data_IF_534159212649
#
_entry.id   IF_534159212649
#
_cell.length_a   1.000
_cell.length_b   1.000
_cell.length_c   1.000
_cell.angle_alpha   90.00
_cell.angle_beta   90.00
_cell.angle_gamma   90.00
#
_symmetry.space_group_name_H-M   'P 1'
#
loop_
_entity.id
_entity.type
_entity.pdbx_description
1 polymer ?
#
# COMPACT_ATOMS: atom_id res chain seq x y z
N UNK A 1 -23.03 35.30 -48.27
CA UNK A 1 -24.04 34.33 -47.53
C UNK A 1 -24.14 33.13 -47.65
N UNK A 2 -23.27 32.32 -46.82
CA UNK A 2 -22.74 30.76 -46.48
C UNK A 2 -22.46 30.36 -44.97
N UNK A 3 -23.63 30.42 -44.22
CA UNK A 3 -23.60 30.12 -43.47
C UNK A 3 -24.80 29.04 -42.85
N UNK A 4 -24.66 28.10 -41.72
CA UNK A 4 -25.65 27.00 -41.38
C UNK A 4 -25.66 25.72 -42.43
N UNK A 5 -24.72 25.03 -42.22
CA UNK A 5 -24.73 22.98 -42.29
C UNK A 5 -23.43 22.26 -41.22
N UNK A 6 -22.74 23.10 -40.88
CA UNK A 6 -21.79 22.02 -40.14
C UNK A 6 -22.06 22.03 -38.70
N UNK A 7 -22.75 22.31 -37.56
CA UNK A 7 -23.31 22.32 -36.43
C UNK A 7 -24.22 21.39 -35.87
N UNK A 8 -24.76 20.78 -37.05
CA UNK A 8 -25.95 19.94 -36.44
C UNK A 8 -25.35 18.22 -36.27
N UNK A 9 -24.14 18.15 -37.02
CA UNK A 9 -23.15 16.78 -37.14
C UNK A 9 -22.73 16.32 -35.97
N UNK A 10 -22.12 17.44 -35.19
CA UNK A 10 -21.01 17.50 -34.18
C UNK A 10 -21.68 17.09 -32.26
N UNK A 11 -23.07 17.69 -32.74
CA UNK A 11 -23.86 17.60 -31.25
C UNK A 11 -24.17 16.33 -31.24
N UNK A 12 -24.84 15.31 -32.27
CA UNK A 12 -25.10 14.04 -32.05
C UNK A 12 -23.97 13.21 -31.85
N UNK A 13 -22.69 13.52 -32.57
CA UNK A 13 -21.89 12.34 -32.15
C UNK A 13 -21.09 12.33 -30.70
N UNK A 14 -21.53 13.82 -30.40
CA UNK A 14 -20.59 13.98 -28.58
C UNK A 14 -22.20 13.25 -27.53
N UNK A 15 -23.11 13.02 -28.36
CA UNK A 15 -24.14 12.52 -27.22
C UNK A 15 -23.99 11.09 -27.35
N UNK A 16 -23.89 10.14 -28.06
CA UNK A 16 -23.71 8.93 -28.64
C UNK A 16 -22.41 8.25 -27.36
N UNK A 17 -21.19 9.17 -27.57
CA UNK A 17 -20.25 8.54 -26.71
C UNK A 17 -20.03 8.47 -25.34
N UNK A 18 -21.66 9.51 -25.10
CA UNK A 18 -21.97 9.54 -23.46
C UNK A 18 -22.51 8.64 -23.11
N UNK A 19 -23.57 7.34 -23.80
CA UNK A 19 -24.24 6.14 -23.87
C UNK A 19 -23.50 4.73 -23.45
N UNK A 20 -22.30 4.81 -24.14
CA UNK A 20 -21.33 3.18 -24.25
C UNK A 20 -20.02 3.42 -23.10
N UNK A 21 -20.30 4.42 -22.62
CA UNK A 21 -19.07 4.95 -21.58
C UNK A 21 -19.54 4.26 -20.22
N UNK A 22 -20.84 3.91 -20.02
CA UNK A 22 -20.98 3.25 -18.29
C UNK A 22 -20.80 2.07 -18.93
N UNK A 23 -19.47 1.82 -19.02
CA UNK A 23 -18.82 0.42 -18.66
C UNK A 23 -19.35 -0.02 -17.54
N UNK A 24 -20.37 -1.50 -17.28
CA UNK A 24 -20.98 -1.99 -15.93
C UNK A 24 -19.32 -2.28 -15.21
N UNK A 25 -19.07 -1.67 -14.69
CA UNK A 25 -18.13 -2.20 -13.53
C UNK A 25 -18.62 -3.22 -12.89
N UNK A 26 -18.54 -4.43 -13.70
CA UNK A 26 -19.07 -5.85 -12.56
C UNK A 26 -17.74 -5.70 -11.48
N UNK A 27 -18.75 -4.83 -10.25
CA UNK A 27 -17.58 -5.56 -8.96
C UNK A 27 -17.86 -6.74 -8.86
N UNK A 28 -16.10 -7.29 -9.10
CA UNK A 28 -16.18 -8.82 -8.32
C UNK A 28 -15.86 -8.74 -7.39
N UNK A 29 -17.00 -8.79 -6.53
CA UNK A 29 -16.96 -9.32 -5.06
C UNK A 29 -16.06 -10.37 -5.08
N UNK A 30 -14.73 -10.06 -4.39
CA UNK A 30 -13.76 -10.47 -3.89
C UNK A 30 -14.41 -10.75 -2.52
N UNK A 31 -14.85 -12.54 -2.29
CA UNK A 31 -14.98 -12.96 -0.81
C UNK A 31 -13.56 -13.05 -0.23
N UNK A 32 -13.14 -12.04 0.13
CA UNK A 32 -11.83 -11.94 1.44
C UNK A 32 -12.06 -12.59 2.53
N UNK A 33 -11.80 -13.49 3.33
CA UNK A 33 -11.61 -13.87 4.34
C UNK A 33 -11.84 -13.04 5.08
N UNK A 34 -12.51 -12.45 6.58
CA UNK A 34 -12.63 -11.90 7.86
C UNK A 34 -11.24 -12.06 8.33
N UNK A 35 -10.52 -11.21 8.70
CA UNK A 35 -9.36 -11.15 9.76
C UNK A 35 -9.17 -11.67 10.61
N UNK A 36 -8.40 -12.96 11.21
CA UNK A 36 -8.97 -13.06 12.56
C UNK A 36 -7.48 -13.00 13.05
N UNK A 37 -8.18 -12.15 14.69
CA UNK A 37 -6.79 -11.61 15.29
C UNK A 37 -7.12 -12.66 16.72
N UNK A 38 -6.03 -12.63 17.44
CA UNK A 38 -5.40 -13.01 18.71
C UNK A 38 -6.39 -12.81 19.53
N UNK A 39 -7.67 -12.88 19.68
CA UNK A 39 -8.39 -12.53 20.73
C UNK A 39 -7.89 -13.11 22.24
N UNK A 40 -7.40 -13.94 22.31
CA UNK A 40 -7.02 -14.66 23.50
C UNK A 40 -5.77 -14.20 24.40
N UNK A 41 -4.89 -13.32 23.29
CA UNK A 41 -4.15 -12.15 23.88
C UNK A 41 -4.91 -10.79 24.01
N UNK A 42 -5.16 -10.47 22.79
CA UNK A 42 -5.75 -9.07 22.64
C UNK A 42 -6.68 -8.47 23.52
N UNK A 43 -7.65 -9.41 24.30
CA UNK A 43 -9.10 -9.19 25.38
C UNK A 43 -8.27 -9.10 26.89
N UNK A 44 -6.58 -9.76 27.13
CA UNK A 44 -6.58 -10.46 28.32
C UNK A 44 -6.12 -8.84 29.02
N UNK A 45 -6.88 -8.87 30.27
CA UNK A 45 -6.55 -7.49 30.71
C UNK A 45 -5.24 -7.32 31.67
N UNK A 46 -4.28 -8.72 31.61
CA UNK A 46 -2.95 -8.76 31.87
C UNK A 46 -2.21 -8.11 31.03
N UNK A 47 -2.18 -8.07 29.96
CA UNK A 47 -1.65 -8.08 28.42
C UNK A 47 -1.44 -6.30 28.06
N UNK A 48 -2.47 -5.61 28.84
CA UNK A 48 -3.10 -3.99 28.69
C UNK A 48 -1.56 -3.29 28.52
N UNK A 49 -0.87 -3.53 29.52
CA UNK A 49 0.26 -2.58 29.84
C UNK A 49 1.48 -2.83 28.79
N UNK A 50 1.93 -4.19 28.31
CA UNK A 50 2.66 -4.90 27.53
C UNK A 50 1.87 -3.99 25.87
N UNK A 51 0.80 -4.14 25.78
CA UNK A 51 0.34 -3.79 24.57
C UNK A 51 0.71 -2.03 24.01
N UNK A 52 0.06 -1.25 25.42
CA UNK A 52 0.15 0.33 25.11
C UNK A 52 2.02 0.60 24.95
N UNK A 53 2.33 -0.32 26.02
CA UNK A 53 3.69 -0.04 25.25
C UNK A 53 4.43 -0.32 24.13
N UNK A 54 3.87 -1.23 23.34
CA UNK A 54 4.42 -1.25 22.02
C UNK A 54 3.81 -0.32 21.22
N UNK A 55 2.34 -0.40 21.59
CA UNK A 55 1.51 0.85 20.30
C UNK A 55 2.72 1.87 20.56
N UNK A 56 2.93 2.55 21.85
CA UNK A 56 4.05 3.92 21.95
C UNK A 56 5.49 4.11 21.38
N UNK A 57 5.62 2.59 21.42
CA UNK A 57 6.74 2.55 21.13
C UNK A 57 6.73 2.77 19.45
N UNK A 58 5.54 2.15 18.63
CA UNK A 58 4.91 2.15 17.51
C UNK A 58 5.11 3.63 16.93
N UNK A 59 3.83 3.79 16.27
CA UNK A 59 3.81 4.90 15.18
C UNK A 59 2.33 5.75 16.40
N UNK A 60 2.25 4.74 17.62
CA UNK A 60 1.11 5.32 18.35
C UNK A 60 -0.49 5.13 17.89
N UNK A 61 -0.39 4.40 16.68
CA UNK A 61 -1.72 4.28 16.46
C UNK A 61 -2.41 3.17 16.94
N UNK A 62 -3.66 3.03 17.73
CA UNK A 62 -4.63 2.23 18.15
C UNK A 62 -4.38 2.44 19.93
N UNK A 63 -5.91 2.46 20.61
CA UNK A 63 -6.08 2.15 21.91
C UNK A 63 -6.49 0.91 22.52
N UNK A 64 -6.18 0.12 22.83
CA UNK A 64 -5.84 -0.94 24.10
C UNK A 64 -7.03 -0.59 25.09
N UNK A 65 -7.62 0.37 25.91
CA UNK A 65 -8.28 0.79 26.64
C UNK A 65 -9.68 0.48 26.14
N UNK A 66 -10.10 1.09 25.03
CA UNK A 66 -11.24 1.27 23.82
C UNK A 66 -11.91 0.17 23.62
N UNK A 67 -10.63 -1.19 23.03
CA UNK A 67 -10.73 -2.39 22.47
C UNK A 67 -11.54 -3.05 23.83
N UNK A 68 -10.71 -2.85 24.98
CA UNK A 68 -11.54 -3.62 26.36
C UNK A 68 -12.87 -3.39 26.53
N UNK A 69 -13.15 -1.68 26.53
CA UNK A 69 -14.16 -1.04 26.67
C UNK A 69 -15.50 -1.62 25.72
N UNK A 70 -14.95 -1.75 24.82
CA UNK A 70 -16.39 -2.15 23.78
C UNK A 70 -16.24 -3.74 23.77
N UNK A 71 -15.37 -4.38 24.13
CA UNK A 71 -15.32 -6.00 24.98
C UNK A 71 -16.24 -6.42 25.82
N UNK A 72 -16.72 -5.14 27.17
CA UNK A 72 -16.81 -5.23 28.23
C UNK A 72 -18.57 -4.99 27.81
N UNK A 73 -18.86 -3.94 26.60
CA UNK A 73 -20.17 -3.34 26.62
C UNK A 73 -20.72 -4.43 25.75
N UNK A 74 -19.84 -5.53 24.69
CA UNK A 74 -20.49 -6.44 24.31
C UNK A 74 -21.39 -7.71 25.11
N UNK A 75 -20.04 -7.68 25.74
CA UNK A 75 -20.46 -8.97 27.38
C UNK A 75 -21.46 -8.32 28.10
N UNK A 76 -21.49 -7.27 28.07
CA UNK A 76 -23.19 -6.72 29.31
C UNK A 76 -24.08 -6.61 28.46
N UNK A 77 -24.26 -6.38 27.07
CA UNK A 77 -25.41 -6.78 26.42
C UNK A 77 -26.36 -7.64 26.77
N UNK A 78 -27.77 -7.75 26.99
CA UNK A 78 -28.73 -8.73 27.15
C UNK A 78 -28.95 -9.63 26.24
N UNK A 79 -28.97 -10.79 26.43
CA UNK A 79 -29.12 -11.35 25.13
C UNK A 79 -30.53 -11.28 23.99
N UNK A 80 -31.55 -10.51 24.69
CA UNK A 80 -32.30 -9.87 23.95
C UNK A 80 -32.20 -8.86 22.98
N UNK A 81 -30.45 -8.00 23.16
CA UNK A 81 -30.42 -6.88 22.55
C UNK A 81 -30.27 -7.08 21.10
N UNK A 82 -31.07 -5.93 20.05
CA UNK A 82 -31.14 -5.88 18.90
C UNK A 82 -29.67 -6.49 18.25
N UNK A 83 -29.91 -7.57 17.25
CA UNK A 83 -28.66 -8.08 16.19
C UNK A 83 -27.91 -6.91 15.71
N UNK A 84 -28.71 -5.78 15.45
CA UNK A 84 -28.11 -4.48 14.64
C UNK A 84 -27.21 -4.06 15.67
N UNK A 85 -27.66 -3.88 17.14
CA UNK A 85 -26.54 -2.76 17.70
C UNK A 85 -25.47 -3.86 18.45
N UNK A 86 -25.79 -5.37 18.14
CA UNK A 86 -24.33 -6.09 18.72
C UNK A 86 -23.06 -6.32 16.94
N UNK A 87 -24.23 -6.11 15.82
CA UNK A 87 -23.44 -6.34 14.85
C UNK A 87 -22.47 -4.76 14.95
N UNK A 88 -23.23 -4.08 15.17
CA UNK A 88 -22.41 -2.65 15.13
C UNK A 88 -21.01 -2.18 16.21
N UNK A 89 -21.78 -2.92 17.25
CA UNK A 89 -20.38 -3.03 18.21
C UNK A 89 -19.47 -4.07 17.74
N UNK A 90 -19.12 -5.08 17.58
CA UNK A 90 -18.59 -5.83 16.80
C UNK A 90 -17.96 -5.21 15.91
N UNK A 91 -18.13 -4.81 14.75
CA UNK A 91 -17.70 -3.96 14.02
C UNK A 91 -16.68 -2.95 14.24
N UNK A 92 -17.21 -2.27 14.86
CA UNK A 92 -16.55 -1.22 16.00
C UNK A 92 -14.97 -1.55 16.60
N UNK A 93 -15.38 -3.29 17.29
CA UNK A 93 -14.61 -3.66 18.18
C UNK A 93 -13.09 -4.48 16.65
N UNK A 94 -13.55 -5.22 15.80
CA UNK A 94 -12.80 -5.23 14.59
C UNK A 94 -12.30 -4.12 13.89
N UNK A 95 -12.64 -2.87 13.99
CA UNK A 95 -12.05 -1.83 13.07
C UNK A 95 -11.01 -1.42 14.27
N UNK A 96 -11.07 -1.31 15.67
CA UNK A 96 -9.98 -0.71 16.77
C UNK A 96 -8.86 -2.21 16.43
N UNK A 97 -9.19 -3.23 16.74
CA UNK A 97 -8.27 -4.57 16.73
C UNK A 97 -7.59 -4.40 15.38
N UNK A 98 -7.92 -3.88 14.17
CA UNK A 98 -7.02 -4.06 12.87
C UNK A 98 -6.07 -2.82 13.31
N UNK A 99 -6.30 -1.41 14.21
CA UNK A 99 -5.28 -0.35 14.53
C UNK A 99 -4.37 -0.63 15.21
N UNK A 100 -4.38 -2.12 15.60
CA UNK A 100 -3.18 -2.42 16.66
C UNK A 100 -2.40 -3.11 15.85
N UNK A 101 -0.86 -2.47 16.39
CA UNK A 101 0.37 -2.99 15.67
C UNK A 101 0.57 -4.59 16.10
N UNK A 102 1.38 -5.40 15.34
CA UNK A 102 2.03 -6.67 15.27
C UNK A 102 2.77 -6.23 17.09
N UNK A 103 3.03 -7.52 17.38
CA UNK A 103 4.14 -7.46 18.76
C UNK A 103 5.38 -7.43 18.24
N UNK A 104 5.62 -6.69 19.28
CA UNK A 104 7.60 -6.01 18.91
C UNK A 104 8.42 -7.41 19.31
N UNK A 105 10.17 -7.87 19.03
CA UNK A 105 10.66 -8.66 19.15
C UNK A 105 11.37 -8.17 20.25
N UNK A 106 11.46 -8.59 21.48
CA UNK A 106 12.44 -7.88 22.39
C UNK A 106 13.79 -7.18 21.85
N UNK A 107 14.29 -8.15 21.16
CA UNK A 107 15.65 -7.32 20.55
C UNK A 107 15.25 -6.19 19.64
N UNK A 108 13.99 -5.86 19.35
CA UNK A 108 14.07 -4.62 18.28
C UNK A 108 13.61 -3.37 19.39
N UNK A 109 13.48 -3.93 20.80
CA UNK A 109 12.95 -2.85 21.96
C UNK A 109 14.09 -1.79 22.43
N UNK A 110 15.39 -3.25 22.20
CA UNK A 110 16.19 -2.59 22.71
C UNK A 110 17.09 -1.96 21.62
N UNK A 111 16.95 -2.06 20.60
CA UNK A 111 17.97 -1.23 19.54
C UNK A 111 17.39 0.30 19.27
N UNK A 112 16.39 1.16 20.05
CA UNK A 112 15.62 2.17 20.12
C UNK A 112 15.12 2.85 18.55
N UNK A 113 15.41 4.00 18.26
CA UNK A 113 15.05 4.50 16.98
C UNK A 113 15.65 3.96 15.76
N UNK A 114 16.98 3.98 15.96
CA UNK A 114 17.76 4.27 14.75
C UNK A 114 18.08 2.68 14.14
N UNK A 115 18.14 2.49 12.93
CA UNK A 115 18.66 1.35 12.53
C UNK A 115 19.95 0.41 13.13
N UNK A 116 19.72 -0.52 13.14
CA UNK A 116 21.00 -1.30 13.84
C UNK A 116 21.46 -2.19 12.37
N UNK A 117 22.93 -2.06 12.43
CA UNK A 117 23.94 -2.44 11.28
C UNK A 117 23.96 -4.17 11.45
N UNK A 118 23.69 -4.78 11.18
CA UNK A 118 23.82 -6.51 11.23
C UNK A 118 25.13 -6.94 10.92
N UNK A 119 25.13 -6.51 9.24
CA UNK A 119 26.67 -7.21 8.86
C UNK A 119 26.84 -6.14 7.43
N UNK A 120 27.56 -5.75 7.10
CA UNK A 120 28.48 -5.22 5.94
C UNK A 120 28.77 -6.45 5.02
N UNK A 121 28.71 -6.53 3.53
CA UNK A 121 28.96 -7.25 2.55
C UNK A 121 29.50 -6.43 1.40
N UNK A 122 30.87 -6.87 0.95
CA UNK A 122 31.43 -6.46 0.15
C UNK A 122 31.50 -5.03 0.56
N UNK A 123 33.24 -4.64 -0.04
CA UNK A 123 33.48 -2.63 0.09
C UNK A 123 32.81 -2.18 -0.88
N UNK A 124 32.73 -1.10 -0.80
CA UNK A 124 32.22 0.12 -2.05
C UNK A 124 33.21 0.10 -2.39
N UNK A 125 32.60 -0.03 -4.42
CA UNK A 125 33.92 -0.12 -5.77
C UNK A 125 34.99 1.28 -5.44
N UNK A 126 35.75 1.27 -5.08
CA UNK A 126 36.92 2.07 -5.57
C UNK A 126 36.98 2.54 -6.93
N UNK A 127 36.34 3.72 -7.57
CA UNK A 127 36.37 4.54 -8.64
C UNK A 127 37.65 5.33 -8.77
N UNK A 128 38.83 4.71 -9.65
CA UNK A 128 39.81 5.08 -9.57
C UNK A 128 40.08 6.90 -9.30
N UNK A 129 41.06 7.17 -8.96
CA UNK A 129 41.56 8.48 -8.72
C UNK A 129 41.39 9.88 -9.83
N UNK A 130 39.97 10.92 -10.18
CA UNK A 130 39.73 11.45 -11.06
C UNK A 130 38.31 11.01 -11.72
N UNK A 131 38.09 9.80 -11.00
CA UNK A 131 36.90 9.19 -11.89
C UNK A 131 35.53 9.61 -11.51
N UNK A 132 34.60 10.68 -12.65
CA UNK A 132 33.27 11.42 -12.52
C UNK A 132 32.39 9.83 -11.87
N UNK A 133 31.31 10.18 -10.89
CA UNK A 133 30.80 9.36 -10.53
C UNK A 133 29.70 10.05 -11.15
N UNK A 134 28.49 9.41 -11.99
CA UNK A 134 27.24 9.64 -12.34
C UNK A 134 26.34 9.29 -11.74
N UNK A 135 25.30 9.97 -11.67
CA UNK A 135 24.14 9.19 -10.80
C UNK A 135 23.39 8.30 -12.09
N UNK A 136 22.47 7.28 -11.81
CA UNK A 136 21.57 6.60 -12.36
C UNK A 136 20.70 7.15 -13.17
N UNK A 137 19.83 8.07 -13.54
CA UNK A 137 19.29 8.47 -14.51
C UNK A 137 19.93 9.43 -14.81
N UNK A 138 21.46 10.37 -14.77
CA UNK A 138 22.38 11.37 -15.31
C UNK A 138 22.54 10.18 -16.34
N UNK A 139 23.58 9.30 -16.04
CA UNK A 139 23.77 7.68 -17.01
C UNK A 139 22.99 7.25 -18.38
N UNK A 140 21.95 6.81 -17.32
CA UNK A 140 20.55 6.21 -18.35
C UNK A 140 20.06 7.21 -19.69
N UNK A 141 19.92 8.26 -18.91
CA UNK A 141 19.70 9.95 -19.71
C UNK A 141 20.64 9.56 -21.06
N UNK A 142 21.87 9.88 -20.76
CA UNK A 142 22.97 10.13 -21.71
C UNK A 142 22.84 8.86 -23.03
N UNK A 143 22.41 7.63 -22.44
CA UNK A 143 22.82 6.44 -22.93
C UNK A 143 20.95 6.28 -24.08
N UNK A 144 20.14 6.96 -23.49
CA UNK A 144 18.84 7.24 -23.69
C UNK A 144 17.78 5.46 -23.92
N UNK A 145 18.17 5.09 -22.51
CA UNK A 145 17.60 3.71 -22.47
C UNK A 145 16.43 3.86 -21.16
N UNK A 146 16.53 5.00 -20.86
CA UNK A 146 15.48 5.59 -19.20
C UNK A 146 15.30 6.79 -20.11
N UNK A 147 13.51 6.59 -19.64
CA UNK A 147 12.54 8.35 -20.24
C UNK A 147 11.70 8.48 -19.16
N UNK A 148 11.93 9.22 -18.39
CA UNK A 148 11.11 9.74 -17.04
C UNK A 148 10.10 11.48 -17.56
N UNK A 149 10.65 11.75 -18.69
CA UNK A 149 10.61 12.85 -19.15
C UNK A 149 9.50 13.16 -20.07
N UNK A 150 8.46 14.27 -19.75
CA UNK A 150 7.21 14.35 -20.83
C UNK A 150 5.90 13.28 -20.95
N UNK A 151 5.65 12.63 -19.81
CA UNK A 151 5.25 11.64 -19.23
C UNK A 151 3.98 11.83 -18.35
N UNK A 152 3.86 12.94 -18.04
CA UNK A 152 2.36 13.44 -17.35
C UNK A 152 1.12 13.53 -18.17
N UNK A 153 1.22 13.33 -19.14
CA UNK A 153 -0.39 13.58 -20.62
C UNK A 153 -0.21 12.42 -20.53
N UNK A 154 0.36 11.10 -20.25
CA UNK A 154 0.40 9.59 -20.85
C UNK A 154 -0.19 8.71 -19.41
N UNK A 155 1.11 8.71 -19.05
CA UNK A 155 1.02 7.52 -17.61
C UNK A 155 1.02 8.27 -16.22
N UNK A 156 1.37 9.52 -16.19
CA UNK A 156 1.16 10.11 -15.20
C UNK A 156 2.76 10.84 -14.14
N UNK A 157 2.76 11.15 -12.96
CA UNK A 157 4.07 11.63 -12.43
C UNK A 157 4.77 10.40 -11.67
N UNK A 158 6.31 10.32 -11.74
CA UNK A 158 6.86 9.25 -11.44
C UNK A 158 6.50 7.63 -12.60
N UNK A 159 5.82 8.13 -13.79
CA UNK A 159 6.06 6.71 -14.35
C UNK A 159 7.71 7.10 -15.23
N UNK A 160 7.72 6.15 -15.67
CA UNK A 160 9.08 5.76 -16.71
C UNK A 160 8.81 4.94 -17.76
N UNK A 161 9.59 4.84 -18.80
CA UNK A 161 9.81 3.78 -19.45
C UNK A 161 11.28 3.59 -19.54
N UNK A 162 11.48 1.99 -19.41
CA UNK A 162 12.56 1.14 -19.77
C UNK A 162 12.86 0.96 -21.14
N UNK A 163 14.17 1.56 -21.79
CA UNK A 163 14.20 0.59 -23.22
C UNK A 163 15.62 -0.19 -23.95
N UNK A 164 15.32 -0.78 -24.54
CA UNK A 164 16.81 -1.36 -25.19
C UNK A 164 17.38 -2.01 -23.96
N UNK A 165 18.96 -1.84 -23.30
CA UNK A 165 19.61 -2.77 -23.04
C UNK A 165 19.05 -2.85 -21.23
N UNK A 166 18.73 -1.98 -21.18
CA UNK A 166 18.10 -1.84 -19.24
C UNK A 166 16.58 -2.40 -19.40
N UNK A 167 15.64 -2.72 -20.73
CA UNK A 167 14.61 -3.37 -20.02
C UNK A 167 14.79 -4.70 -20.05
N UNK A 168 16.29 -5.44 -21.22
CA UNK A 168 16.37 -7.04 -20.99
C UNK A 168 17.27 -7.57 -19.88
N UNK A 169 17.66 -6.00 -19.13
CA UNK A 169 18.39 -6.19 -17.60
C UNK A 169 17.31 -6.52 -16.65
N UNK A 170 16.01 -5.67 -16.66
CA UNK A 170 15.05 -5.94 -15.73
C UNK A 170 14.11 -7.51 -16.04
N UNK A 171 14.08 -8.07 -17.02
CA UNK A 171 13.80 -9.11 -17.57
C UNK A 171 14.54 -10.29 -16.93
N UNK A 172 14.36 -11.27 -15.98
CA UNK A 172 14.77 -12.97 -15.77
C UNK A 172 15.40 -12.84 -17.00
N UNK A 173 17.15 -13.48 -17.03
CA UNK A 173 17.28 -13.54 -17.85
C UNK A 173 16.73 -15.58 -17.87
N UNK A 174 16.41 -15.82 -19.56
CA UNK A 174 15.80 -17.13 -19.37
C UNK A 174 17.50 -17.45 -19.19
N UNK A 175 18.16 -18.73 -18.50
CA UNK A 175 18.45 -19.50 -18.27
C UNK A 175 18.91 -20.45 -19.79
N UNK A 176 20.31 -20.07 -20.32
CA UNK A 176 20.19 -21.05 -21.80
C UNK A 176 19.79 -22.35 -21.27
N UNK A 177 18.65 -22.89 -21.76
CA UNK A 177 18.53 -24.37 -21.34
C UNK A 177 19.26 -25.30 -22.22
N UNK A 178 19.77 -25.87 -21.46
CA UNK A 178 20.97 -26.75 -21.53
C UNK A 178 20.44 -27.52 -22.85
N UNK A 179 20.66 -27.28 -23.96
CA UNK A 179 20.31 -28.72 -25.44
C UNK A 179 21.18 -29.63 -25.14
#
# INVERSE_FOLDING_TARGET
MLVFKSLSVLKSFHLEQKLVTYARFVHHKFHLVKPSYDTDYLLNPANIPEIQHNIEHRKGVGNIQLVHELNSKLRSLPANAGEAERSQLNDQLQAELRKIPNRTHPGVLQHGADPKVVRYYNEKPSLGEGAKVFEFSEMTKKMNIFRMEKLGNFTGHKSYYLTGELAELSLPRRSPRCR
#
